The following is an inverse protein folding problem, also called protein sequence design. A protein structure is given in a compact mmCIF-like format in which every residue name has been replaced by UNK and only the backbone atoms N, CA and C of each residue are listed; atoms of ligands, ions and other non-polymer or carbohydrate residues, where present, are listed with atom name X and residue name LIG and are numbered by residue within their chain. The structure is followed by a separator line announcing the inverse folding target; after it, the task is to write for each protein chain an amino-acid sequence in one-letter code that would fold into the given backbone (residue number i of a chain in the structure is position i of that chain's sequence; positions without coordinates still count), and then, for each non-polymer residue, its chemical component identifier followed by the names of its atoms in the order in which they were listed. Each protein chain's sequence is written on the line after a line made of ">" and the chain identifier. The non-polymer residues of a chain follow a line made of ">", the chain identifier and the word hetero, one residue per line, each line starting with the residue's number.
data_IF_195882754541
#
_entry.id   IF_195882754541
#
_cell.length_a   1.000
_cell.length_b   1.000
_cell.length_c   1.000
_cell.angle_alpha   90.00
_cell.angle_beta   90.00
_cell.angle_gamma   90.00
#
_symmetry.space_group_name_H-M   'P 1'
#
loop_
_entity.id
_entity.type
_entity.pdbx_description
1 polymer ?
#
# COMPACT_ATOMS: atom_id res chain seq x y z
N UNK A 1 7.01 -8.11 -15.91
CA UNK A 1 6.42 -8.36 -14.58
C UNK A 1 4.72 -8.88 -14.62
N UNK A 2 4.24 -10.01 -14.06
CA UNK A 2 3.05 -10.19 -14.05
C UNK A 2 2.69 -9.21 -12.74
N UNK A 3 1.92 -8.07 -12.57
CA UNK A 3 1.25 -7.45 -11.42
C UNK A 3 -0.15 -8.04 -11.24
N UNK A 4 -0.10 -9.12 -9.97
CA UNK A 4 -1.64 -9.19 -10.10
C UNK A 4 -1.95 -9.00 -8.95
N UNK A 5 -3.36 -8.91 -8.75
CA UNK A 5 -4.33 -8.22 -7.60
C UNK A 5 -4.36 -7.08 -7.11
N UNK A 6 -5.42 -6.72 -7.06
CA UNK A 6 -5.87 -5.13 -5.95
C UNK A 6 -6.55 -5.75 -4.87
N UNK A 7 -5.17 -5.61 -3.82
CA UNK A 7 -6.04 -5.99 -2.33
C UNK A 7 -6.62 -5.26 -2.09
N UNK A 8 -7.60 -5.80 -1.38
CA UNK A 8 -8.42 -4.36 0.25
C UNK A 8 -7.42 -3.66 1.02
N UNK A 9 -7.75 -3.07 2.17
CA UNK A 9 -7.20 -2.70 2.50
C UNK A 9 -6.64 -4.13 4.00
N UNK A 10 -8.31 -4.57 4.40
CA UNK A 10 -8.34 -5.62 5.22
C UNK A 10 -7.89 -6.95 4.54
N UNK A 11 -7.22 -7.11 3.34
CA UNK A 11 -6.84 -8.61 2.71
C UNK A 11 -5.17 -7.92 2.68
N UNK A 12 -4.59 -6.30 2.91
CA UNK A 12 -3.15 -6.38 3.23
C UNK A 12 -3.17 -6.32 4.83
N UNK A 13 -4.60 -5.96 5.81
CA UNK A 13 -4.20 -6.43 7.20
C UNK A 13 -4.12 -7.96 7.33
N UNK A 14 -4.79 -8.86 6.95
CA UNK A 14 -4.67 -10.25 6.44
C UNK A 14 -3.57 -10.66 6.37
N UNK A 15 -2.50 -10.09 5.28
CA UNK A 15 -1.62 -10.80 4.79
C UNK A 15 -0.24 -10.18 5.35
N UNK A 16 -0.67 -8.97 5.95
CA UNK A 16 0.61 -8.77 6.49
C UNK A 16 0.57 -9.40 8.28
N UNK A 17 -0.11 -10.11 8.53
CA UNK A 17 -0.38 -10.24 10.13
C UNK A 17 -0.34 -8.78 10.74
N UNK A 18 -1.58 -7.58 10.44
CA UNK A 18 -0.95 -6.69 10.97
C UNK A 18 -2.28 -5.95 11.41
N UNK A 19 -2.67 -4.85 12.45
CA UNK A 19 -3.94 -4.79 12.79
C UNK A 19 -3.61 -3.13 12.51
N UNK A 20 -4.75 -2.53 11.89
CA UNK A 20 -4.37 -0.97 11.48
C UNK A 20 -5.23 -0.23 12.79
N UNK A 21 -5.17 0.33 12.75
CA UNK A 21 -5.98 1.49 13.23
C UNK A 21 -6.84 2.11 13.02
N UNK A 22 -8.18 2.36 12.90
CA UNK A 22 -9.67 2.84 12.07
C UNK A 22 -8.59 3.96 11.60
N UNK A 23 -8.39 4.93 12.03
CA UNK A 23 -7.48 5.89 11.34
C UNK A 23 -6.47 5.80 9.67
N UNK A 24 -5.96 4.81 10.32
CA UNK A 24 -4.52 4.38 9.35
C UNK A 24 -5.83 3.43 8.24
N UNK A 25 -6.74 2.53 8.52
CA UNK A 25 -7.48 2.16 7.84
C UNK A 25 -8.61 3.21 6.73
N UNK A 26 -8.64 3.86 6.99
CA UNK A 26 -9.62 5.05 6.38
C UNK A 26 -8.31 5.63 5.23
N UNK A 27 -7.50 6.03 6.05
CA UNK A 27 -6.26 7.19 5.33
C UNK A 27 -6.09 6.13 4.09
N UNK A 28 -5.35 4.86 4.49
CA UNK A 28 -4.98 4.02 3.53
C UNK A 28 -6.03 3.77 2.51
N UNK A 29 -7.75 3.35 2.77
CA UNK A 29 -8.62 3.80 2.07
C UNK A 29 -8.93 4.26 1.41
N UNK A 30 -8.85 5.50 1.55
CA UNK A 30 -9.09 6.62 0.60
C UNK A 30 -7.81 7.37 -0.11
N UNK A 31 -6.42 6.83 0.16
CA UNK A 31 -5.16 7.28 -0.82
C UNK A 31 -5.67 5.48 -1.81
N UNK A 32 -6.11 4.56 -1.60
CA UNK A 32 -6.12 3.69 -2.44
C UNK A 32 -7.16 4.00 -3.72
N UNK A 33 -6.19 3.35 -4.90
CA UNK A 33 -7.06 3.77 -6.03
C UNK A 33 -7.01 2.43 -6.96
N UNK A 34 -8.07 1.61 -7.36
CA UNK A 34 -8.17 0.19 -7.86
C UNK A 34 -7.70 0.28 -9.54
N UNK A 35 -7.90 1.64 -9.94
CA UNK A 35 -7.14 1.18 -10.98
C UNK A 35 -5.41 1.40 -11.37
N UNK A 36 -4.82 0.74 -11.33
CA UNK A 36 -3.13 1.34 -11.35
C UNK A 36 -3.14 2.77 -12.52
N UNK A 37 -3.43 2.76 -13.74
CA UNK A 37 -3.63 3.61 -14.21
C UNK A 37 -3.31 4.91 -13.90
N UNK A 38 -4.71 5.01 -13.21
CA UNK A 38 -4.98 6.37 -12.31
C UNK A 38 -4.14 6.81 -11.10
N UNK A 39 -3.09 5.55 -10.77
CA UNK A 39 -2.12 6.09 -9.59
C UNK A 39 -0.87 6.69 -9.85
N UNK A 40 -0.30 6.82 -10.96
CA UNK A 40 0.84 7.26 -11.73
C UNK A 40 0.67 8.99 -11.76
N UNK A 41 1.27 9.49 -11.40
CA UNK A 41 1.31 11.23 -10.74
C UNK A 41 0.23 11.51 -9.81
N UNK A 42 -0.55 11.24 -9.57
CA UNK A 42 -1.45 11.44 -8.20
C UNK A 42 -1.11 10.93 -7.04
N UNK A 43 -1.51 11.80 -5.84
CA UNK A 43 -1.36 11.27 -4.92
C UNK A 43 -2.20 9.87 -4.11
N UNK A 44 -1.73 8.79 -4.73
CA UNK A 44 -3.02 7.65 -4.68
C UNK A 44 -2.13 6.44 -4.88
N UNK A 45 -2.52 5.45 -4.07
CA UNK A 45 -1.65 3.79 -4.51
C UNK A 45 -2.48 2.90 -4.97
N UNK A 46 -1.95 1.75 -5.45
CA UNK A 46 -2.16 0.69 -5.32
C UNK A 46 -1.57 -0.24 -4.83
N UNK A 47 -2.12 -1.47 -4.65
CA UNK A 47 -1.79 -2.42 -3.35
C UNK A 47 -1.87 -3.97 -4.12
N UNK A 48 -0.63 -4.32 -4.75
CA UNK A 48 -0.40 -5.32 -5.82
C UNK A 48 -0.54 -7.10 -4.70
N UNK A 49 -1.04 -8.18 -5.29
CA UNK A 49 -0.57 -8.91 -4.32
C UNK A 49 0.55 -9.61 -4.96
N UNK A 50 0.77 -10.15 -6.22
CA UNK A 50 2.16 -10.58 -6.18
C UNK A 50 2.32 -10.02 -7.95
N UNK A 51 3.46 -9.43 -7.48
CA UNK A 51 4.60 -9.28 -5.90
C UNK A 51 3.88 -8.68 -5.05
N UNK A 52 3.95 -8.98 -3.77
CA UNK A 52 3.00 -8.45 -2.62
C UNK A 52 3.92 -6.83 -2.69
N UNK A 53 3.29 -5.76 -3.25
CA UNK A 53 4.00 -4.48 -3.29
C UNK A 53 2.73 -3.29 -3.47
N UNK A 54 3.45 -2.52 -2.82
CA UNK A 54 2.34 -0.56 -2.75
C UNK A 54 3.23 0.08 -3.91
N UNK A 55 2.37 0.64 -5.11
CA UNK A 55 2.80 1.14 -5.83
C UNK A 55 2.52 2.73 -5.59
N UNK A 56 3.23 3.61 -5.19
CA UNK A 56 2.69 5.00 -4.83
C UNK A 56 2.80 5.84 -6.16
N UNK A 57 1.67 6.97 -6.07
CA UNK A 57 1.39 7.63 -7.41
C UNK A 57 2.61 8.91 -7.28
N UNK A 58 3.12 9.24 -6.21
CA UNK A 58 4.14 10.55 -6.02
C UNK A 58 4.77 10.18 -4.83
N UNK A 59 5.66 11.05 -4.31
CA UNK A 59 6.61 11.10 -3.66
C UNK A 59 5.69 11.25 -1.99
N UNK A 60 4.56 11.50 -2.02
CA UNK A 60 4.03 12.35 -0.69
C UNK A 60 2.81 11.23 -0.33
N UNK A 61 2.63 10.49 -0.97
CA UNK A 61 1.77 9.09 -1.03
C UNK A 61 2.61 7.95 -0.61
N UNK A 62 4.11 7.95 -0.65
CA UNK A 62 4.75 7.07 -0.65
C UNK A 62 5.57 7.18 0.61
N UNK A 63 5.64 9.07 1.31
CA UNK A 63 5.61 9.16 2.31
C UNK A 63 4.97 8.77 3.64
N UNK A 64 3.70 8.82 3.03
CA UNK A 64 2.43 8.24 4.15
C UNK A 64 2.55 7.41 4.09
N UNK A 65 2.61 6.40 3.41
CA UNK A 65 2.72 4.83 3.74
C UNK A 65 3.74 4.41 4.58
N UNK A 66 5.31 4.79 4.05
CA UNK A 66 6.15 4.42 5.13
C UNK A 66 6.49 5.16 6.37
N UNK A 67 5.57 6.11 6.36
CA UNK A 67 5.45 6.80 8.12
C UNK A 67 4.42 5.78 8.60
N UNK A 68 2.96 5.59 7.72
CA UNK A 68 2.65 4.56 8.55
C UNK A 68 2.58 2.74 8.94
N UNK A 69 3.28 2.54 7.95
CA UNK A 69 3.97 1.21 7.76
C UNK A 69 5.08 0.85 8.87
N UNK A 70 5.86 2.11 9.16
CA UNK A 70 7.14 1.81 9.73
C UNK A 70 6.84 1.19 11.20
N UNK A 71 6.15 1.57 11.61
CA UNK A 71 5.68 1.04 13.47
C UNK A 71 5.52 -0.19 12.61
N UNK A 72 4.89 -0.83 12.08
CA UNK A 72 4.98 -2.08 11.70
C UNK A 72 5.65 -3.21 11.17
N UNK A 73 6.86 -2.93 10.73
CA UNK A 73 7.73 -3.05 10.19
C UNK A 73 8.33 -4.30 10.69
N UNK A 74 8.63 -4.51 12.36
CA UNK A 74 8.84 -5.59 12.79
C UNK A 74 7.84 -6.59 12.91
N UNK A 75 6.43 -6.56 12.63
CA UNK A 75 5.72 -7.48 12.82
C UNK A 75 5.19 -7.53 11.13
N UNK A 76 5.33 -7.33 10.10
CA UNK A 76 5.15 -7.43 8.84
C UNK A 76 5.76 -9.09 8.27
N UNK A 77 5.78 -10.13 8.47
CA UNK A 77 6.28 -10.96 7.79
C UNK A 77 6.40 -11.08 6.75
N UNK A 78 5.57 -10.45 5.92
CA UNK A 78 5.88 -10.66 3.95
C UNK A 78 6.91 -9.70 3.83
N UNK A 79 7.09 -10.42 2.67
CA UNK A 79 8.12 -9.25 1.80
C UNK A 79 7.58 -7.93 1.27
N UNK A 80 7.05 -7.13 2.09
CA UNK A 80 6.46 -6.16 1.25
C UNK A 80 7.58 -5.37 0.91
N UNK A 81 7.52 -4.74 -0.49
CA UNK A 81 8.07 -3.90 -1.41
C UNK A 81 7.51 -2.16 -1.57
N UNK A 82 8.20 -1.31 -1.30
CA UNK A 82 7.07 0.23 -1.58
C UNK A 82 7.88 0.59 -2.56
N UNK A 83 7.36 0.84 -3.70
CA UNK A 83 7.10 1.33 -5.23
C UNK A 83 6.96 2.43 -5.51
N UNK A 84 7.58 3.25 -6.01
CA UNK A 84 6.74 4.51 -7.23
C UNK A 84 7.33 6.01 -6.28
N UNK A 85 7.15 7.00 -6.85
CA UNK A 85 7.26 8.61 -6.87
C UNK A 85 8.88 8.69 -7.32
N UNK A 86 9.22 8.95 -8.28
CA UNK A 86 10.29 9.47 -9.17
C UNK A 86 9.43 11.04 -9.69
#
# INVERSE_FOLDING_TARGET
>A
MIMLGNLTVEQFEKRCQIILTEEERKTMNELREPTCDKVDGNNKIHIYDIPFMIVCGNGESRKTIIDMLTPYADKIKATLQISGGV
#
